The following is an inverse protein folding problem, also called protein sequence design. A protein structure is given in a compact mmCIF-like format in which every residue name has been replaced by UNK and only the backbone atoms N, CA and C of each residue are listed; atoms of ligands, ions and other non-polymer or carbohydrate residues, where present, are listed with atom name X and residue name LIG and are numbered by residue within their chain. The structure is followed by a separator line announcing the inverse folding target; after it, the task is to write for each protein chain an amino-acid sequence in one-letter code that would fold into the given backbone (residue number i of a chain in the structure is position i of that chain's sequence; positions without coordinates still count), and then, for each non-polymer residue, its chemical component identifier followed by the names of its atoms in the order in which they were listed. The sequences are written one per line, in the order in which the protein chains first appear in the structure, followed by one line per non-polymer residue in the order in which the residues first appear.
data_IF_533684964209
#
_entry.id   IF_533684964209
#
_cell.length_a   1.000
_cell.length_b   1.000
_cell.length_c   1.000
_cell.angle_alpha   90.00
_cell.angle_beta   90.00
_cell.angle_gamma   90.00
#
_symmetry.space_group_name_H-M   'P 1'
#
loop_
_entity.id
_entity.type
_entity.pdbx_description
1 polymer ?
#
# COMPACT_ATOMS: atom_id res chain seq x y z
N UNK A 1 -2.26 18.90 2.73
CA UNK A 1 -1.26 17.27 3.60
C UNK A 1 -1.83 16.03 2.69
N UNK A 2 -0.32 15.29 2.00
CA UNK A 2 -0.87 13.82 1.03
C UNK A 2 -1.28 13.14 1.88
N UNK A 3 -2.51 12.57 1.29
CA UNK A 3 -2.86 10.89 2.15
C UNK A 3 -1.79 10.09 1.27
N UNK A 4 -1.33 9.02 1.96
CA UNK A 4 -0.90 7.64 1.94
C UNK A 4 -1.39 6.74 1.45
N UNK A 5 -1.56 5.97 0.80
CA UNK A 5 -2.62 4.88 0.57
C UNK A 5 -1.39 3.55 0.19
N UNK A 6 -1.59 2.39 0.82
CA UNK A 6 -0.80 1.42 0.34
C UNK A 6 -1.25 0.19 0.51
N UNK A 7 -1.12 -0.45 -0.85
CA UNK A 7 -1.58 -1.64 -0.74
C UNK A 7 -0.68 -3.25 -0.44
N UNK A 8 -1.33 -3.72 0.78
CA UNK A 8 0.05 -4.89 1.24
C UNK A 8 -0.81 -6.30 1.36
N UNK A 9 0.04 -7.19 1.97
CA UNK A 9 -0.43 -8.57 2.41
C UNK A 9 0.35 -8.55 3.60
N UNK A 10 0.01 -9.88 4.40
CA UNK A 10 0.11 -9.88 5.78
C UNK A 10 1.83 -10.38 6.01
N UNK A 11 2.13 -11.33 4.55
CA UNK A 11 3.28 -11.44 4.66
C UNK A 11 4.08 -11.15 3.88
N UNK A 12 4.72 -9.36 4.50
CA UNK A 12 5.13 -8.45 3.05
C UNK A 12 6.44 -8.03 3.50
N UNK A 13 7.65 -8.50 3.73
CA UNK A 13 8.82 -7.81 4.47
C UNK A 13 8.90 -6.11 3.62
N UNK A 14 8.81 -6.30 2.47
CA UNK A 14 8.84 -5.10 1.30
C UNK A 14 7.76 -3.75 1.67
N UNK A 15 6.49 -4.57 2.42
CA UNK A 15 5.51 -3.45 2.77
C UNK A 15 5.76 -2.86 4.39
N UNK A 16 6.53 -3.69 4.90
CA UNK A 16 7.53 -3.64 6.44
C UNK A 16 8.10 -2.30 5.87
N UNK A 17 9.09 -2.70 5.40
CA UNK A 17 10.31 -1.67 5.32
C UNK A 17 9.74 -0.23 4.21
N UNK A 18 8.99 -0.54 3.37
CA UNK A 18 8.18 0.72 2.77
C UNK A 18 6.88 1.72 3.97
N UNK A 19 6.49 0.83 5.38
CA UNK A 19 5.78 1.87 5.68
C UNK A 19 6.90 2.44 6.65
N UNK A 20 7.95 1.75 7.07
CA UNK A 20 8.94 2.66 8.29
C UNK A 20 9.77 3.66 7.65
N UNK A 21 10.20 3.32 6.53
CA UNK A 21 10.13 4.56 5.72
C UNK A 21 9.76 5.84 5.61
N UNK A 22 7.86 5.98 5.27
CA UNK A 22 7.56 6.59 5.06
C UNK A 22 6.96 6.81 6.58
N UNK A 23 6.86 6.49 7.62
CA UNK A 23 7.15 7.32 8.54
C UNK A 23 8.34 7.68 9.61
N UNK A 24 9.51 7.47 8.75
CA UNK A 24 10.52 8.41 9.16
C UNK A 24 10.72 9.91 8.16
N UNK A 25 9.74 9.34 7.36
CA UNK A 25 9.97 10.51 6.51
C UNK A 25 8.92 11.91 6.68
N UNK A 26 8.35 11.46 7.59
CA UNK A 26 7.31 12.28 8.39
C UNK A 26 5.47 11.81 8.15
N UNK A 27 5.44 10.75 7.27
CA UNK A 27 4.21 10.55 7.27
C UNK A 27 3.21 9.57 8.53
N UNK A 28 2.60 10.26 9.04
CA UNK A 28 1.73 9.76 10.08
C UNK A 28 0.55 8.82 10.06
N UNK A 29 -0.08 8.75 8.86
CA UNK A 29 -1.31 8.10 8.46
C UNK A 29 -1.26 7.51 7.29
N UNK A 30 -0.82 6.42 7.25
CA UNK A 30 -1.16 5.72 5.92
C UNK A 30 -2.17 4.37 5.84
N UNK A 31 -3.47 4.75 4.84
CA UNK A 31 -4.32 3.87 4.71
C UNK A 31 -3.64 2.66 4.10
N UNK A 32 -3.95 1.71 4.95
CA UNK A 32 -3.70 0.23 4.62
C UNK A 32 -4.46 -0.59 4.35
N UNK A 33 -4.60 -0.79 3.00
CA UNK A 33 -5.39 -1.83 1.96
C UNK A 33 -4.94 -3.26 2.25
N UNK A 34 -5.68 -4.11 3.07
CA UNK A 34 -5.21 -5.60 2.82
C UNK A 34 -5.52 -6.77 2.10
N UNK A 35 -5.01 -6.36 0.23
CA UNK A 35 -4.98 -7.33 -0.68
C UNK A 35 -5.53 -8.41 -0.42
N UNK A 36 -4.87 -9.67 0.29
CA UNK A 36 -5.02 -10.93 1.08
C UNK A 36 -6.58 -10.93 1.74
N UNK A 37 -6.91 -10.02 1.98
CA UNK A 37 -7.93 -10.31 2.54
C UNK A 37 -9.51 -9.86 1.74
N UNK A 38 -8.81 -9.24 1.08
CA UNK A 38 -9.93 -8.38 0.01
C UNK A 38 -9.53 -8.53 -1.14
N UNK A 39 -10.36 -9.81 -2.04
CA UNK A 39 -9.61 -9.73 -3.62
C UNK A 39 -10.33 -8.77 -4.55
N UNK A 40 -11.66 -7.93 -3.92
CA UNK A 40 -11.82 -6.85 -4.72
C UNK A 40 -11.13 -5.93 -4.96
N UNK A 41 -10.53 -5.73 -3.97
CA UNK A 41 -9.47 -4.47 -3.81
C UNK A 41 -8.15 -5.22 -4.54
N UNK A 42 -7.82 -6.35 -4.33
CA UNK A 42 -6.58 -6.59 -5.39
C UNK A 42 -6.91 -6.61 -6.64
N UNK A 43 -7.79 -7.25 -7.21
CA UNK A 43 -8.41 -6.93 -8.59
C UNK A 43 -8.24 -5.35 -9.16
N UNK A 44 -8.86 -4.41 -7.84
CA UNK A 44 -8.89 -3.04 -8.23
C UNK A 44 -7.16 -2.26 -8.24
N UNK A 45 -6.17 -2.97 -7.45
CA UNK A 45 -5.32 -2.81 -7.76
C UNK A 45 -4.61 -2.97 -8.79
N UNK A 46 -4.81 -4.27 -9.53
CA UNK A 46 -3.98 -5.14 -10.20
C UNK A 46 -4.90 -3.95 -11.61
N UNK A 47 -5.91 -3.42 -12.04
CA UNK A 47 -6.65 -2.73 -12.46
C UNK A 47 -5.65 -1.09 -12.22
N UNK A 48 -5.37 -0.71 -11.58
CA UNK A 48 -5.04 0.67 -11.47
C UNK A 48 -3.87 0.91 -12.10
N UNK A 49 -2.81 -0.20 -11.97
CA UNK A 49 -1.30 -0.40 -11.58
C UNK A 49 -1.08 -1.18 -12.59
N UNK A 50 -1.87 -1.83 -13.19
CA UNK A 50 -1.10 -3.23 -14.08
C UNK A 50 -0.11 -3.94 -13.42
N UNK A 51 -0.28 -4.05 -12.39
CA UNK A 51 0.82 -4.67 -11.32
C UNK A 51 -0.33 -5.92 -10.12
N UNK A 52 0.34 -6.99 -9.76
CA UNK A 52 -0.42 -7.99 -8.78
C UNK A 52 0.72 -7.67 -7.36
N UNK A 53 1.79 -7.17 -7.72
CA UNK A 53 2.55 -7.30 -6.62
C UNK A 53 2.47 -6.39 -5.75
N UNK A 54 3.02 -6.46 -4.11
CA UNK A 54 2.99 -5.41 -3.39
C UNK A 54 4.48 -5.07 -2.70
N UNK A 55 4.65 -4.02 -2.03
CA UNK A 55 3.38 -3.15 -1.93
C UNK A 55 2.77 -2.09 -3.00
N UNK A 56 1.85 -1.98 -3.24
CA UNK A 56 1.90 -0.45 -4.43
C UNK A 56 1.44 0.35 -3.29
N UNK A 57 2.24 1.58 -3.67
CA UNK A 57 2.22 3.19 -2.95
C UNK A 57 1.43 4.34 -3.60
N UNK A 58 0.52 4.87 -3.16
CA UNK A 58 0.00 6.08 -3.88
C UNK A 58 0.01 6.86 -2.85
N UNK A 59 0.95 8.22 -3.53
CA UNK A 59 1.18 9.28 -2.00
C UNK A 59 0.17 11.07 -3.37
N UNK A 60 -0.80 11.41 -1.99
CA UNK A 60 -1.93 12.19 -2.94
C UNK A 60 -2.73 11.40 -3.50
N UNK A 61 -3.27 11.79 -4.48
CA UNK A 61 -4.28 10.76 -5.13
C UNK A 61 -4.15 9.94 -6.00
#
# INVERSE_FOLDING_TARGET
MSAVRMYTTQVCPYCVRAKALLKQRGVEQIEEIRVDLDPAQRDHMMQITGRRTVPQIFIGD
#
